data_IF_083381355483
#
_entry.id   IF_083381355483
#
_cell.length_a   1.000
_cell.length_b   1.000
_cell.length_c   1.000
_cell.angle_alpha   90.00
_cell.angle_beta   90.00
_cell.angle_gamma   90.00
#
_symmetry.space_group_name_H-M   'P 1'
#
loop_
_entity.id
_entity.type
_entity.pdbx_description
1 polymer ?
#
# COMPACT_ATOMS: atom_id res chain seq x y z
N UNK A 1 -6.37 17.03 -21.90
CA UNK A 1 -6.54 16.10 -20.92
C UNK A 1 -5.06 15.32 -20.59
N UNK A 2 -4.32 15.86 -19.41
CA UNK A 2 -3.26 15.06 -19.14
C UNK A 2 -3.45 13.62 -18.82
N UNK A 3 -3.36 12.44 -19.18
CA UNK A 3 -3.34 11.15 -19.01
C UNK A 3 -2.87 11.06 -17.99
N UNK A 4 -2.60 10.21 -16.51
CA UNK A 4 -2.15 10.46 -15.38
C UNK A 4 -0.96 9.34 -16.01
N UNK A 5 0.44 9.39 -15.90
CA UNK A 5 1.81 9.18 -16.07
C UNK A 5 1.89 7.33 -15.47
N UNK A 6 0.77 7.21 -13.94
CA UNK A 6 1.32 6.02 -13.57
C UNK A 6 -0.49 5.45 -12.92
N UNK A 7 -0.45 4.16 -12.60
CA UNK A 7 -2.24 4.40 -12.14
C UNK A 7 -1.78 2.96 -10.34
N UNK A 8 -2.38 3.31 -10.08
CA UNK A 8 -2.63 2.79 -8.73
C UNK A 8 -3.34 1.76 -9.41
N UNK A 9 -3.18 0.57 -8.68
CA UNK A 9 -4.45 -0.94 -8.72
C UNK A 9 -4.42 -1.52 -6.94
N UNK A 10 -5.42 -2.16 -6.45
CA UNK A 10 -5.46 -2.51 -5.21
C UNK A 10 -4.75 -3.69 -5.53
N UNK A 11 -4.86 -4.42 -4.53
CA UNK A 11 -3.93 -5.98 -4.90
C UNK A 11 -5.18 -6.89 -3.59
N UNK A 12 -5.72 -7.10 -4.06
CA UNK A 12 -6.48 -8.37 -3.64
C UNK A 12 -6.01 -9.34 -3.34
N UNK A 13 -6.29 -10.30 -2.30
CA UNK A 13 -5.65 -11.82 -2.00
C UNK A 13 -6.18 -12.69 -2.76
N UNK A 14 -7.33 -12.12 -3.56
CA UNK A 14 -8.06 -13.58 -4.42
C UNK A 14 -7.84 -13.34 -6.22
N UNK A 15 -7.43 -11.44 -6.31
CA UNK A 15 -6.33 -11.57 -7.90
C UNK A 15 -4.78 -11.87 -7.75
N UNK A 16 -4.60 -13.44 -7.96
CA UNK A 16 -3.97 -13.40 -8.06
C UNK A 16 -2.63 -13.48 -9.07
N UNK A 17 -2.93 -12.17 -10.43
CA UNK A 17 -2.23 -11.75 -10.48
C UNK A 17 -1.41 -10.55 -10.41
N UNK A 18 -2.18 -9.81 -9.44
CA UNK A 18 -1.78 -8.57 -8.75
C UNK A 18 -0.59 -8.94 -7.84
N UNK A 19 -0.94 -10.02 -6.73
CA UNK A 19 -0.35 -10.53 -5.82
C UNK A 19 0.72 -10.82 -6.35
N UNK A 20 1.19 -11.73 -7.38
CA UNK A 20 1.85 -12.38 -8.27
C UNK A 20 3.02 -10.72 -8.52
N UNK A 21 2.26 -9.71 -9.21
CA UNK A 21 3.57 -8.50 -9.42
C UNK A 21 3.55 -7.88 -8.40
N UNK A 22 3.10 -8.00 -7.22
CA UNK A 22 3.76 -7.28 -5.80
C UNK A 22 4.90 -8.13 -5.14
N UNK A 23 4.60 -9.40 -5.28
CA UNK A 23 5.87 -10.41 -5.02
C UNK A 23 7.31 -10.19 -5.42
N UNK A 24 6.85 -10.01 -7.23
CA UNK A 24 8.06 -10.17 -7.73
C UNK A 24 8.87 -9.02 -8.34
N UNK A 25 8.15 -7.89 -7.83
CA UNK A 25 8.45 -6.67 -8.29
C UNK A 25 10.15 -6.30 -7.62
N UNK A 26 10.25 -6.60 -6.54
CA UNK A 26 10.97 -6.21 -6.07
C UNK A 26 12.60 -7.34 -6.17
N UNK A 27 12.00 -8.27 -6.30
CA UNK A 27 13.02 -9.50 -7.23
C UNK A 27 13.94 -9.06 -8.62
N UNK A 28 12.50 -8.13 -9.45
CA UNK A 28 13.19 -7.78 -10.59
C UNK A 28 14.01 -6.14 -10.56
N UNK A 29 13.84 -5.19 -9.17
CA UNK A 29 14.53 -4.56 -9.02
C UNK A 29 16.06 -4.62 -9.24
N UNK A 30 16.01 -5.28 -8.06
CA UNK A 30 17.16 -6.01 -7.31
C UNK A 30 17.80 -7.07 -8.12
N UNK A 31 17.64 -7.71 -9.09
CA UNK A 31 18.16 -8.32 -9.17
C UNK A 31 20.10 -8.77 -9.69
N UNK A 32 20.42 -7.65 -9.69
CA UNK A 32 21.82 -7.50 -9.51
C UNK A 32 22.62 -6.37 -8.23
N UNK A 33 21.83 -6.40 -7.60
CA UNK A 33 22.02 -6.22 -6.34
C UNK A 33 22.65 -7.95 -4.81
N UNK A 34 23.64 -7.99 -4.83
CA UNK A 34 24.27 -8.64 -3.92
C UNK A 34 23.46 -8.81 -2.82
N UNK A 35 23.63 -8.02 -2.26
CA UNK A 35 23.26 -7.64 -1.20
C UNK A 35 22.05 -7.64 -0.55
N UNK A 36 21.17 -7.23 -1.22
CA UNK A 36 19.92 -7.74 -1.00
C UNK A 36 19.39 -9.33 -1.16
N UNK A 37 18.52 -10.03 0.33
CA UNK A 37 17.63 -10.54 0.52
C UNK A 37 17.08 -10.94 0.45
N UNK A 38 16.23 -11.83 -0.57
CA UNK A 38 15.06 -11.69 -0.77
C UNK A 38 14.28 -12.66 -0.24
N UNK A 39 13.33 -11.89 0.69
CA UNK A 39 12.45 -12.55 1.99
C UNK A 39 11.42 -13.74 0.91
N UNK A 40 11.14 -14.58 1.81
CA UNK A 40 10.09 -15.50 1.43
C UNK A 40 8.31 -15.02 1.05
N UNK A 41 8.30 -15.10 -0.62
CA UNK A 41 6.85 -15.22 -0.33
C UNK A 41 5.59 -15.69 0.78
N UNK A 42 5.59 -16.17 1.25
CA UNK A 42 4.90 -16.30 2.20
C UNK A 42 4.63 -15.90 3.81
N UNK A 43 5.99 -15.64 4.10
CA UNK A 43 6.11 -14.31 4.84
C UNK A 43 5.85 -13.68 4.49
N UNK A 44 5.90 -12.71 3.41
CA UNK A 44 5.08 -11.66 3.21
C UNK A 44 3.77 -11.66 2.66
N UNK A 45 2.73 -12.68 2.14
CA UNK A 45 1.90 -13.08 1.94
C UNK A 45 1.07 -13.57 3.72
N UNK A 46 1.69 -13.98 4.66
CA UNK A 46 1.26 -14.08 5.86
C UNK A 46 1.15 -12.41 6.70
N UNK A 47 1.63 -11.84 6.33
CA UNK A 47 1.30 -10.18 6.63
C UNK A 47 0.02 -9.62 6.45
N UNK A 48 -0.30 -9.61 5.34
CA UNK A 48 -1.88 -9.35 4.84
C UNK A 48 -2.79 -10.87 4.98
N UNK A 49 -3.12 -11.62 5.87
CA UNK A 49 -3.43 -13.21 5.88
C UNK A 49 -4.20 -12.27 7.11
N UNK A 50 -5.46 -12.63 7.39
CA UNK A 50 -6.03 -11.61 8.57
C UNK A 50 -6.02 -13.40 9.44
N UNK A 51 -6.23 -15.06 8.82
CA UNK A 51 -6.16 -15.43 9.69
C UNK A 51 -4.74 -16.15 10.13
N UNK A 52 -3.83 -15.42 9.85
CA UNK A 52 -2.42 -15.53 10.36
C UNK A 52 -1.80 -14.32 11.29
N UNK A 53 -2.26 -12.86 10.85
CA UNK A 53 -1.75 -11.61 11.11
C UNK A 53 -3.22 -10.54 12.63
N UNK A 54 -2.62 -11.33 13.70
CA UNK A 54 -3.49 -10.88 14.48
C UNK A 54 -4.13 -8.90 14.40
N UNK A 55 -3.14 -8.51 13.96
CA UNK A 55 -3.28 -7.23 14.04
C UNK A 55 -4.74 -6.56 12.80
N UNK A 56 -4.89 -7.37 12.75
CA UNK A 56 -6.54 -7.73 11.76
C UNK A 56 -7.98 -7.58 12.73
N UNK A 57 -7.49 -8.36 13.43
CA UNK A 57 -8.54 -8.13 14.69
C UNK A 57 -8.62 -6.62 15.01
N UNK A 58 -8.21 -6.20 14.68
CA UNK A 58 -8.23 -4.45 15.26
C UNK A 58 -7.80 -3.21 14.33
N UNK A 59 -7.64 -3.70 13.17
CA UNK A 59 -6.74 -3.05 12.07
C UNK A 59 -6.73 -3.50 10.83
N UNK A 60 -6.58 -2.60 9.83
CA UNK A 60 -6.68 -2.91 8.66
C UNK A 60 -5.39 -2.86 7.74
N UNK A 61 -5.04 -3.64 6.69
CA UNK A 61 -4.13 -3.41 5.47
C UNK A 61 -4.30 -3.28 4.50
N UNK A 62 -3.57 -2.37 3.60
CA UNK A 62 -4.37 -2.32 1.91
C UNK A 62 -2.96 -2.23 0.88
N UNK A 63 -2.60 -2.57 0.06
CA UNK A 63 -1.43 -3.02 -0.50
C UNK A 63 -2.10 -2.66 -2.46
N UNK A 64 -1.02 -2.27 -2.78
CA UNK A 64 -0.98 -1.16 -4.42
C UNK A 64 0.04 -1.95 -5.07
N UNK A 65 -0.54 -1.94 -5.96
CA UNK A 65 0.92 -1.71 -6.86
C UNK A 65 0.67 -0.58 -8.22
N UNK A 66 2.19 -0.04 -9.07
CA UNK A 66 1.92 0.80 -9.55
C UNK A 66 1.81 0.52 -11.10
N UNK A 67 1.59 0.73 -12.12
CA UNK A 67 1.58 0.66 -13.41
C UNK A 67 2.26 1.81 -14.29
N UNK A 68 2.65 1.49 -15.30
CA UNK A 68 3.24 2.75 -16.12
C UNK A 68 2.23 2.41 -17.20
N UNK A 69 2.34 3.64 -18.46
CA UNK A 69 1.30 4.03 -19.61
C UNK A 69 1.81 2.35 -19.94
N UNK A 70 2.57 1.66 -20.41
CA UNK A 70 2.97 0.53 -21.32
C UNK A 70 1.81 -0.78 -20.27
N UNK A 71 1.66 -0.74 -19.18
CA UNK A 71 0.58 -1.39 -18.34
C UNK A 71 2.29 -2.11 -17.64
N UNK A 72 3.53 -1.66 -17.78
CA UNK A 72 4.36 -2.56 -16.50
C UNK A 72 4.11 -2.31 -15.12
N UNK A 73 4.15 -3.30 -14.36
CA UNK A 73 4.83 -2.95 -12.86
C UNK A 73 5.21 -2.81 -12.52
N UNK A 74 6.01 -1.20 -11.84
CA UNK A 74 6.93 -0.36 -11.52
C UNK A 74 6.88 0.43 -10.13
N UNK A 75 5.99 -0.53 -9.72
CA UNK A 75 6.03 0.35 -7.53
C UNK A 75 5.09 -0.92 -7.07
N UNK A 76 5.23 -0.26 -6.12
CA UNK A 76 4.55 -1.19 -4.66
C UNK A 76 4.69 -0.22 -3.40
N UNK A 77 3.58 -0.47 -3.07
CA UNK A 77 3.41 -0.36 -1.64
C UNK A 77 2.19 -0.56 -1.09
N UNK A 78 1.84 -0.60 0.51
CA UNK A 78 1.37 -1.19 1.54
C UNK A 78 1.28 -0.17 2.88
N UNK A 79 -0.22 0.34 3.07
CA UNK A 79 -0.74 1.10 4.27
C UNK A 79 -1.25 -0.10 5.16
N UNK A 80 -1.20 0.34 6.79
CA UNK A 80 -2.10 -0.39 7.45
C UNK A 80 -2.06 0.35 9.12
N UNK A 81 -2.95 0.14 9.54
CA UNK A 81 -3.15 0.93 10.96
C UNK A 81 -3.60 0.02 11.59
N UNK A 82 -3.66 -0.07 12.89
CA UNK A 82 -4.08 -0.76 14.33
C UNK A 82 -4.60 0.18 15.04
N UNK A 83 -6.32 -0.29 15.76
CA UNK A 83 -6.81 0.90 16.67
C UNK A 83 -6.22 1.26 17.82
N UNK A 84 -5.53 0.47 18.19
CA UNK A 84 -5.16 0.48 19.44
C UNK A 84 -3.43 1.71 19.65
N UNK A 85 -3.19 1.13 18.12
CA UNK A 85 -1.87 2.29 18.22
C UNK A 85 -2.25 3.41 17.08
N UNK A 86 -3.23 3.65 16.62
CA UNK A 86 -3.95 4.63 15.76
C UNK A 86 -4.28 5.73 16.55
N UNK A 87 -5.02 5.70 17.71
CA UNK A 87 -5.38 6.38 18.80
C UNK A 87 -4.40 7.09 19.59
N UNK A 88 -3.07 6.24 19.89
CA UNK A 88 -2.43 6.53 21.04
C UNK A 88 -2.18 7.89 20.57
N UNK A 89 -1.99 8.75 19.80
CA UNK A 89 -1.84 9.98 19.09
C UNK A 89 -2.72 10.77 19.31
N UNK A 90 -2.31 12.01 19.56
CA UNK A 90 -3.45 13.03 18.99
C UNK A 90 -3.89 12.85 18.09
N UNK A 91 -3.20 12.82 16.55
CA UNK A 91 -4.05 12.43 15.54
C UNK A 91 -3.80 11.15 15.04
N UNK A 92 -4.80 10.15 14.73
CA UNK A 92 -4.74 9.26 14.30
C UNK A 92 -4.07 8.67 13.19
N UNK A 93 -2.81 7.92 13.39
CA UNK A 93 -1.97 7.84 12.74
C UNK A 93 -1.45 5.91 12.15
N UNK A 94 -1.62 6.05 11.19
CA UNK A 94 -1.75 4.32 10.36
C UNK A 94 0.30 4.69 10.01
N UNK A 95 0.79 3.90 9.65
CA UNK A 95 1.64 2.94 8.94
C UNK A 95 1.66 3.34 7.25
N UNK A 96 3.25 3.35 6.36
CA UNK A 96 3.12 2.40 5.01
C UNK A 96 4.85 1.98 4.90
N UNK A 97 4.34 1.06 4.25
CA UNK A 97 5.69 -0.03 3.95
C UNK A 97 5.39 -0.75 2.97
N UNK A 98 6.43 -1.88 2.80
CA UNK A 98 6.82 -2.30 1.92
C UNK A 98 7.23 -1.81 -0.16
N UNK A 99 7.36 -0.32 0.73
CA UNK A 99 7.43 0.41 -0.79
C UNK A 99 8.87 0.11 -1.63
N UNK A 100 8.34 0.02 -2.60
CA UNK A 100 9.37 -0.15 -3.70
C UNK A 100 9.20 0.37 -5.13
N UNK A 101 10.02 0.76 -5.63
CA UNK A 101 9.75 1.57 -6.80
C UNK A 101 10.89 1.71 -8.17
N UNK A 102 11.09 1.43 -9.42
CA UNK A 102 11.80 1.70 -9.93
C UNK A 102 12.60 3.28 -9.94
N UNK A 103 13.51 3.57 -10.11
CA UNK A 103 14.16 5.03 -9.67
C UNK A 103 13.75 6.01 -10.74
N UNK A 104 12.43 6.17 -10.60
CA UNK A 104 11.65 7.21 -11.03
C UNK A 104 10.86 8.40 -9.87
N UNK A 105 11.79 9.48 -9.74
CA UNK A 105 11.61 10.68 -8.36
C UNK A 105 9.93 11.19 -8.49
N UNK A 106 9.22 11.02 -9.83
CA UNK A 106 7.77 11.45 -10.53
C UNK A 106 6.35 10.11 -9.47
N UNK A 107 7.19 8.77 -9.42
CA UNK A 107 6.77 7.79 -9.36
C UNK A 107 6.99 7.37 -8.02
N UNK A 108 7.83 7.80 -7.12
CA UNK A 108 8.28 7.46 -5.54
C UNK A 108 7.80 8.81 -5.07
N UNK A 109 7.48 10.13 -5.83
CA UNK A 109 6.59 10.90 -4.81
C UNK A 109 4.53 10.57 -4.87
N UNK A 110 4.36 10.29 -6.30
CA UNK A 110 3.04 9.21 -6.75
C UNK A 110 2.67 8.50 -5.77
N UNK A 111 3.45 7.22 -4.90
CA UNK A 111 2.55 6.37 -4.51
C UNK A 111 2.68 6.93 -3.17
N UNK A 112 3.17 7.25 -2.34
CA UNK A 112 3.01 7.15 -0.67
C UNK A 112 1.72 8.31 -0.75
N UNK A 113 1.74 9.18 -1.58
CA UNK A 113 0.66 10.75 -1.22
C UNK A 113 -0.44 10.05 -1.04
N UNK A 114 -1.04 9.23 -2.85
CA UNK A 114 -1.85 8.46 -3.44
C UNK A 114 -2.35 7.18 -1.90
N UNK A 115 -1.56 6.49 -1.53
CA UNK A 115 -2.10 5.95 -0.90
C UNK A 115 -2.20 6.12 0.95
N UNK A 116 -1.51 7.28 1.20
CA UNK A 116 -1.89 8.39 2.75
C UNK A 116 -3.34 8.21 2.64
N UNK A 117 -3.92 9.02 1.69
CA UNK A 117 -5.05 9.76 0.99
C UNK A 117 -5.95 9.17 1.37
N UNK A 118 -6.00 7.88 0.78
CA UNK A 118 -7.18 6.93 0.56
C UNK A 118 -7.22 6.45 2.17
N UNK A 119 -5.88 5.95 2.45
CA UNK A 119 -5.82 5.16 4.25
C UNK A 119 -6.24 6.23 5.45
N UNK A 120 -6.09 7.39 4.94
CA UNK A 120 -6.53 8.68 6.12
C UNK A 120 -8.31 8.68 5.72
N UNK A 121 -8.64 8.26 5.05
CA UNK A 121 -9.93 8.31 4.70
C UNK A 121 -10.95 7.12 5.29
N UNK A 122 -10.01 6.02 5.30
CA UNK A 122 -10.43 5.18 5.51
C UNK A 122 -10.55 4.68 7.45
N UNK A 123 -9.46 4.92 7.54
CA UNK A 123 -9.29 5.44 9.27
C UNK A 123 -11.22 6.71 10.00
N UNK A 124 -10.68 7.77 9.28
CA UNK A 124 -11.98 8.31 9.48
C UNK A 124 -13.02 7.64 9.29
N UNK A 125 -13.59 6.91 8.24
CA UNK A 125 -14.88 6.42 8.13
C UNK A 125 -15.38 5.38 8.93
N UNK A 126 -14.08 4.69 9.60
CA UNK A 126 -13.87 3.41 10.60
C UNK A 126 -14.57 4.10 12.08
N UNK A 127 -13.94 5.36 12.44
CA UNK A 127 -14.03 5.45 13.72
C UNK A 127 -15.61 6.72 13.81
N UNK A 128 -15.88 6.71 12.66
CA UNK A 128 -17.17 7.46 12.64
C UNK A 128 -18.76 6.72 12.15
N UNK A 129 -19.32 5.96 12.54
CA UNK A 129 -20.68 5.80 11.86
C UNK A 129 -21.69 7.38 11.72
N UNK A 130 -20.66 7.84 10.99
CA UNK A 130 -21.42 9.48 10.17
C UNK A 130 -20.77 9.55 8.87
N UNK A 131 -22.00 10.29 8.19
CA UNK A 131 -21.25 10.40 6.43
C UNK A 131 -20.08 11.03 6.26
N UNK A 132 -19.18 10.32 5.49
CA UNK A 132 -17.64 10.86 5.06
C UNK A 132 -17.36 12.32 5.22
N UNK A 133 -16.26 12.84 5.77
CA UNK A 133 -15.99 14.17 6.17
C UNK A 133 -15.58 14.43 4.64
N UNK A 134 -16.12 15.63 4.36
CA UNK A 134 -15.46 16.50 3.15
C UNK A 134 -13.75 16.41 2.77
N UNK A 135 -13.77 15.66 1.58
CA UNK A 135 -12.43 15.33 1.44
C UNK A 135 -11.57 16.66 0.86
N UNK A 136 -12.39 17.94 0.47
CA UNK A 136 -11.83 19.54 0.12
C UNK A 136 -10.76 19.46 1.41
N UNK A 137 -11.43 19.01 2.38
CA UNK A 137 -10.40 19.53 3.42
C UNK A 137 -9.07 18.60 3.74
N UNK A 138 -8.71 18.21 3.11
CA UNK A 138 -7.46 17.23 2.93
C UNK A 138 -6.74 17.28 1.92
N UNK A 139 -7.03 18.42 1.39
CA UNK A 139 -5.89 18.68 0.15
C UNK A 139 -5.15 19.89 0.55
#
# INVERSE_FOLDING_TARGET
>A
MATAKYTLKEVKREDKRLVREFLELPKRIYKNTPEWVCPFDSSIEAVFDPAKNKLFQDGEAIRWVAYNAEGECVGRIAAFYDKTHAYSYEQPTGGCGFFEAIDDQELANFMPVRSIIFFRISILLSCTNTAPPDVSSFV
#
